data_IF_867286696971
#
_entry.id   IF_867286696971
#
_cell.length_a   1.000
_cell.length_b   1.000
_cell.length_c   1.000
_cell.angle_alpha   90.00
_cell.angle_beta   90.00
_cell.angle_gamma   90.00
#
_symmetry.space_group_name_H-M   'P 1'
#
loop_
_entity.id
_entity.type
_entity.pdbx_description
1 polymer ?
#
# COMPACT_ATOMS: atom_id res chain seq x y z
N UNK A 1 2.30 -12.95 18.30
CA UNK A 1 2.10 -11.86 16.57
C UNK A 1 3.85 -11.75 16.44
N UNK A 2 3.70 -11.47 14.67
CA UNK A 2 4.91 -11.39 14.34
C UNK A 2 5.64 -9.62 13.93
N UNK A 3 7.07 -9.87 13.74
CA UNK A 3 7.35 -8.44 13.27
C UNK A 3 6.95 -8.28 11.60
N UNK A 4 6.40 -7.13 10.75
CA UNK A 4 6.06 -6.90 9.40
C UNK A 4 6.87 -5.58 9.08
N UNK A 5 7.12 -5.75 7.96
CA UNK A 5 8.15 -4.35 6.98
C UNK A 5 6.88 -2.95 7.51
N UNK A 6 7.83 -1.63 7.79
CA UNK A 6 7.02 -0.75 8.30
C UNK A 6 6.83 0.34 7.49
N UNK A 7 6.36 1.62 7.14
CA UNK A 7 6.41 2.57 7.00
C UNK A 7 5.42 2.19 5.62
N UNK A 8 4.15 1.41 6.19
CA UNK A 8 3.09 1.28 5.19
C UNK A 8 3.49 -0.05 4.15
N UNK A 9 4.57 -0.25 4.12
CA UNK A 9 4.88 -1.26 2.94
C UNK A 9 3.97 -2.71 3.21
N UNK A 10 4.01 -3.03 4.24
CA UNK A 10 3.56 -4.24 4.62
C UNK A 10 1.83 -4.06 4.06
N UNK A 11 1.14 -3.06 4.31
CA UNK A 11 -0.41 -2.97 3.73
C UNK A 11 -0.34 -2.82 2.56
N UNK A 12 0.74 -2.25 1.74
CA UNK A 12 0.41 -1.88 0.36
C UNK A 12 0.64 -3.26 -0.29
N UNK A 13 1.91 -4.25 0.39
CA UNK A 13 1.85 -5.53 -0.63
C UNK A 13 0.60 -6.44 0.11
N UNK A 14 0.16 -6.05 1.00
CA UNK A 14 -1.26 -6.87 1.08
C UNK A 14 -2.43 -6.78 0.55
N UNK A 15 -2.26 -5.37 0.61
CA UNK A 15 -3.32 -5.00 -0.49
C UNK A 15 -3.56 -5.66 -2.14
N UNK A 16 -2.50 -6.52 -2.47
CA UNK A 16 -2.73 -6.95 -3.71
C UNK A 16 -3.65 -8.40 -3.80
N UNK A 17 -4.03 -8.53 -2.57
CA UNK A 17 -4.91 -10.14 -2.70
C UNK A 17 -6.30 -9.77 -2.87
N UNK A 18 -6.49 -7.78 -2.65
CA UNK A 18 -7.89 -7.51 -3.08
C UNK A 18 -8.27 -7.44 -4.72
N UNK A 19 -7.53 -7.56 -5.46
CA UNK A 19 -7.18 -6.97 -6.97
C UNK A 19 -8.69 -7.40 -7.78
N UNK A 20 -9.15 -9.10 -7.05
CA UNK A 20 -10.02 -9.57 -8.05
C UNK A 20 -11.22 -9.30 -6.97
N UNK A 21 -11.24 -8.16 -6.03
CA UNK A 21 -12.10 -8.12 -4.78
C UNK A 21 -13.12 -8.86 -4.56
N UNK A 22 -11.70 -10.12 -4.16
CA UNK A 22 -11.94 -11.74 -3.47
C UNK A 22 -13.12 -11.84 -4.11
N UNK A 23 -13.62 -12.16 -5.39
CA UNK A 23 -15.02 -12.93 -6.18
C UNK A 23 -16.18 -12.45 -5.51
N UNK A 24 -16.05 -11.20 -5.32
CA UNK A 24 -17.09 -10.29 -4.78
C UNK A 24 -17.98 -9.25 -5.88
N UNK A 25 -19.25 -8.88 -5.70
CA UNK A 25 -19.79 -8.01 -6.14
C UNK A 25 -20.91 -7.43 -5.66
N UNK A 26 -21.15 -6.25 -6.83
CA UNK A 26 -22.09 -5.02 -6.10
C UNK A 26 -21.60 -4.19 -5.02
N UNK A 27 -21.98 -4.26 -4.36
CA UNK A 27 -22.04 -3.62 -2.85
C UNK A 27 -20.85 -4.03 -2.01
N UNK A 28 -20.97 -5.37 -2.29
CA UNK A 28 -19.56 -5.90 -1.56
C UNK A 28 -18.23 -5.31 -2.51
N UNK A 29 -17.89 -6.04 -3.38
CA UNK A 29 -17.05 -4.94 -4.18
C UNK A 29 -16.36 -4.02 -4.27
N UNK A 30 -17.33 -3.00 -4.08
CA UNK A 30 -17.50 -1.43 -3.84
C UNK A 30 -16.24 -1.50 -2.86
N UNK A 31 -17.26 -2.36 -1.29
CA UNK A 31 -16.30 -2.16 0.09
C UNK A 31 -15.22 -3.05 -0.07
N UNK A 32 -14.63 -3.62 -1.11
CA UNK A 32 -13.28 -4.61 -0.97
C UNK A 32 -12.32 -3.23 -1.62
N UNK A 33 -13.16 -2.44 -2.49
CA UNK A 33 -12.22 -1.25 -3.69
C UNK A 33 -12.17 -0.54 -2.43
N UNK A 34 -12.85 0.05 -1.96
CA UNK A 34 -12.34 1.40 -0.43
C UNK A 34 -11.23 0.75 0.31
N UNK A 35 -11.19 -0.32 0.74
CA UNK A 35 -10.06 -0.94 1.37
C UNK A 35 -9.21 -1.07 0.99
N UNK A 36 -8.77 -1.75 -0.41
CA UNK A 36 -7.79 -1.42 -1.22
C UNK A 36 -7.01 -0.23 -1.43
N UNK A 37 -8.17 0.85 -1.69
CA UNK A 37 -7.70 2.44 -1.91
C UNK A 37 -7.00 2.44 -0.20
N UNK A 38 -8.31 2.47 0.65
CA UNK A 38 -6.77 2.82 2.06
C UNK A 38 -5.82 2.84 2.34
N UNK A 39 -5.73 1.32 2.16
CA UNK A 39 -4.61 0.33 2.56
C UNK A 39 -3.08 1.10 2.32
N UNK A 40 -3.02 1.99 0.75
CA UNK A 40 -2.31 2.62 0.66
C UNK A 40 -1.42 3.58 1.03
N UNK A 41 -2.67 4.16 1.63
CA UNK A 41 -2.78 5.79 2.13
C UNK A 41 -1.85 6.21 3.30
N UNK A 42 -1.38 4.93 3.95
CA UNK A 42 -0.51 5.47 5.12
C UNK A 42 1.09 5.50 4.49
N UNK A 43 1.50 4.65 3.42
CA UNK A 43 2.80 5.13 3.01
C UNK A 43 2.94 6.16 1.71
N UNK A 44 1.24 6.28 1.18
CA UNK A 44 1.38 7.60 0.55
C UNK A 44 1.72 8.49 0.88
N UNK A 45 0.86 9.35 2.21
CA UNK A 45 1.50 10.21 3.27
C UNK A 45 2.45 10.28 4.03
N UNK A 46 3.32 8.97 3.90
CA UNK A 46 4.78 8.91 4.62
C UNK A 46 5.55 9.95 3.40
N UNK A 47 5.52 9.30 2.13
CA UNK A 47 5.74 10.14 1.15
C UNK A 47 5.77 11.51 0.73
N UNK A 48 4.90 12.01 0.48
CA UNK A 48 4.09 13.17 0.75
C UNK A 48 4.66 14.12 1.97
N UNK A 49 4.92 13.86 2.44
CA UNK A 49 5.54 14.49 4.11
C UNK A 49 7.20 14.44 3.99
N UNK A 50 7.38 13.78 3.34
CA UNK A 50 8.97 13.47 2.81
C UNK A 50 8.92 14.50 1.74
N UNK A 51 7.99 15.14 0.94
CA UNK A 51 8.62 15.83 -0.36
C UNK A 51 8.15 15.33 -1.99
N UNK A 52 7.80 13.97 -1.59
CA UNK A 52 7.89 13.36 -2.88
C UNK A 52 6.05 12.98 -3.15
N UNK A 53 6.35 12.39 -4.67
CA UNK A 53 5.40 11.69 -5.26
C UNK A 53 4.77 10.92 -4.92
N UNK A 54 3.51 10.84 -3.80
CA UNK A 54 3.45 9.73 -2.69
C UNK A 54 2.50 8.60 -3.48
N UNK A 55 1.78 8.56 -4.59
CA UNK A 55 1.15 7.92 -5.48
C UNK A 55 2.33 6.96 -6.08
N UNK A 56 3.10 7.81 -6.41
CA UNK A 56 4.70 7.00 -7.36
C UNK A 56 5.14 5.91 -6.68
N UNK A 57 5.50 6.52 -5.23
CA UNK A 57 6.35 5.77 -4.33
C UNK A 57 5.56 4.63 -4.01
N UNK A 58 3.82 4.62 -3.18
CA UNK A 58 3.25 3.25 -3.56
C UNK A 58 3.22 2.09 -4.82
N UNK A 59 3.02 2.97 -5.65
CA UNK A 59 3.24 2.12 -7.37
C UNK A 59 4.40 1.48 -7.11
N UNK A 60 5.56 2.00 -6.80
CA UNK A 60 6.73 1.73 -7.06
C UNK A 60 7.22 0.29 -6.24
N UNK A 61 6.36 0.89 -5.01
CA UNK A 61 6.55 -0.38 -3.84
C UNK A 61 5.81 -1.37 -3.88
N UNK A 62 4.45 -1.24 -4.41
CA UNK A 62 4.11 -2.36 -5.13
C UNK A 62 4.32 -3.27 -5.84
N UNK A 63 5.14 -2.69 -6.60
CA UNK A 63 6.18 -3.85 -7.21
C UNK A 63 7.35 -4.57 -7.02
N UNK A 64 8.06 -3.88 -5.86
CA UNK A 64 8.33 -4.68 -5.20
C UNK A 64 8.55 -6.31 -4.19
N UNK A 65 9.08 -6.91 -3.96
CA UNK A 65 9.16 -8.22 -3.39
C UNK A 65 8.92 -7.90 -1.70
N UNK A 66 7.79 -8.98 -1.15
CA UNK A 66 7.65 -9.24 0.32
C UNK A 66 8.85 -8.64 0.92
N UNK A 67 8.59 -7.77 1.98
CA UNK A 67 9.74 -7.15 2.85
C UNK A 67 10.53 -6.33 2.40
N UNK A 68 10.79 -5.65 1.52
CA UNK A 68 10.52 -4.47 0.79
C UNK A 68 9.97 -3.23 1.11
N UNK A 69 10.54 -2.09 0.80
CA UNK A 69 9.74 -0.82 0.97
C UNK A 69 10.47 0.47 0.57
N UNK A 70 9.90 1.37 1.31
CA UNK A 70 10.48 2.75 1.13
C UNK A 70 11.00 3.45 2.21
N UNK A 71 12.36 3.94 2.54
CA UNK A 71 12.55 4.59 3.47
C UNK A 71 12.91 6.31 3.31
N UNK A 72 11.59 7.01 3.80
CA UNK A 72 11.41 8.00 3.41
C UNK A 72 12.46 9.57 4.09
N UNK A 73 13.53 8.52 5.23
CA UNK A 73 14.55 9.18 5.85
C UNK A 73 15.70 9.67 4.94
N UNK A 74 15.90 9.12 3.87
CA UNK A 74 17.14 8.76 3.06
C UNK A 74 16.45 9.09 1.65
N UNK A 75 15.32 9.29 1.35
CA UNK A 75 14.05 8.94 -0.27
C UNK A 75 14.49 7.44 -0.98
N UNK A 76 14.67 6.51 -0.66
CA UNK A 76 15.45 5.26 -0.64
C UNK A 76 14.13 4.27 -1.43
#
# INVERSE_FOLDING_TARGET
EGIVSGGGSALVHASKVLADSLGKTGDEATGVAVVRAAAVEPLRWIAENAGLEGYVITSKVAELDKGQGFNAATGE
#
